data_IF_689606030329
#
_entry.id   IF_689606030329
#
_cell.length_a   1.000
_cell.length_b   1.000
_cell.length_c   1.000
_cell.angle_alpha   90.00
_cell.angle_beta   90.00
_cell.angle_gamma   90.00
#
_symmetry.space_group_name_H-M   'P 1'
#
loop_
_entity.id
_entity.type
_entity.pdbx_description
1 polymer ?
#
# COMPACT_ATOMS: atom_id res chain seq x y z
N UNK A 1 -5.55 25.06 13.50
CA UNK A 1 -6.46 24.48 14.58
C UNK A 1 -6.43 22.89 14.58
N UNK A 2 -7.43 22.67 12.99
CA UNK A 2 -7.96 20.69 12.61
C UNK A 2 -7.21 20.00 12.30
N UNK A 3 -6.02 20.58 11.55
CA UNK A 3 -4.80 19.73 10.97
C UNK A 3 -4.25 18.75 11.48
N UNK A 4 -3.69 18.65 12.92
CA UNK A 4 -2.86 18.21 13.68
C UNK A 4 -3.59 16.81 14.31
N UNK A 5 -5.12 17.01 14.49
CA UNK A 5 -6.00 16.03 14.75
C UNK A 5 -6.09 14.84 14.03
N UNK A 6 -6.59 15.56 12.53
CA UNK A 6 -6.54 14.73 11.35
C UNK A 6 -4.99 13.91 11.04
N UNK A 7 -3.99 14.29 11.44
CA UNK A 7 -2.97 13.56 10.95
C UNK A 7 -2.75 12.34 12.41
N UNK A 8 -3.32 12.69 13.74
CA UNK A 8 -3.15 11.14 14.69
C UNK A 8 -4.11 10.34 14.49
N UNK A 9 -5.59 11.20 13.73
CA UNK A 9 -6.32 9.44 13.33
C UNK A 9 -6.46 9.45 12.00
N UNK A 10 -5.07 9.60 11.17
CA UNK A 10 -4.91 9.27 10.02
C UNK A 10 -4.02 8.52 9.29
N UNK A 11 -3.35 7.62 10.38
CA UNK A 11 -3.01 6.39 10.35
C UNK A 11 -3.08 5.62 9.40
N UNK A 12 -4.44 5.67 9.04
CA UNK A 12 -4.86 4.02 8.30
C UNK A 12 -4.79 4.69 6.98
N UNK A 13 -4.43 5.48 6.67
CA UNK A 13 -4.44 6.11 4.84
C UNK A 13 -3.84 5.12 3.89
N UNK A 14 -2.55 4.22 4.62
CA UNK A 14 -2.22 3.22 3.27
C UNK A 14 -1.38 2.58 4.07
N UNK A 15 -0.70 1.17 3.19
CA UNK A 15 0.40 0.17 3.56
C UNK A 15 1.13 1.22 4.12
N UNK A 16 1.93 1.17 5.11
CA UNK A 16 3.29 1.59 6.18
C UNK A 16 4.25 1.61 4.68
N UNK A 17 4.77 2.68 5.18
CA UNK A 17 6.49 2.44 3.90
C UNK A 17 6.80 0.97 4.12
N UNK A 18 7.58 0.50 5.57
CA UNK A 18 7.42 -0.65 5.51
C UNK A 18 6.65 -1.92 4.60
N UNK A 19 5.41 -1.89 4.73
CA UNK A 19 4.67 -2.45 3.66
C UNK A 19 4.71 -2.19 2.41
N UNK A 20 5.15 -1.09 1.97
CA UNK A 20 5.58 -0.89 0.23
C UNK A 20 7.06 -1.17 -0.09
N UNK A 21 7.89 -1.21 1.07
CA UNK A 21 9.11 -1.76 0.94
C UNK A 21 9.06 -3.56 0.70
N UNK A 22 8.13 -3.46 1.72
CA UNK A 22 8.21 -5.15 1.78
C UNK A 22 7.19 -5.55 0.39
N UNK A 23 6.11 -5.23 -0.16
CA UNK A 23 5.70 -5.72 -1.27
C UNK A 23 6.54 -5.32 -2.35
N UNK A 24 7.61 -4.39 -2.57
CA UNK A 24 8.76 -3.84 -3.71
C UNK A 24 9.38 -5.01 -3.56
N UNK A 25 10.05 -5.41 -2.44
CA UNK A 25 10.94 -6.62 -2.49
C UNK A 25 10.36 -8.33 -2.73
N UNK A 26 9.34 -8.43 -2.11
CA UNK A 26 8.81 -10.15 -1.85
C UNK A 26 7.16 -9.89 -3.45
N UNK A 27 6.63 -9.28 -3.17
CA UNK A 27 5.64 -8.71 -4.44
C UNK A 27 6.47 -9.12 -5.57
N UNK A 28 5.13 -9.81 -6.31
CA UNK A 28 4.93 -10.27 -7.77
C UNK A 28 3.93 -9.43 -8.45
N UNK A 29 4.26 -8.57 -9.33
CA UNK A 29 3.25 -7.86 -10.43
C UNK A 29 2.44 -9.29 -10.98
N UNK A 30 0.73 -9.08 -10.83
CA UNK A 30 0.40 -10.38 -11.14
C UNK A 30 -0.29 -10.12 -12.76
N UNK A 31 -1.38 -9.15 -12.80
CA UNK A 31 -1.78 -8.24 -13.67
C UNK A 31 -2.51 -6.76 -13.08
N UNK A 32 -2.97 -5.88 -14.32
CA UNK A 32 -3.37 -5.10 -14.49
C UNK A 32 -4.17 -4.78 -15.06
N UNK A 33 -5.57 -4.42 -14.57
CA UNK A 33 -6.88 -4.38 -15.31
C UNK A 33 -7.22 -3.42 -16.17
N UNK A 34 -8.41 -3.33 -16.61
CA UNK A 34 -8.84 -2.54 -17.90
C UNK A 34 -8.78 -0.85 -17.57
N UNK A 35 -8.93 -0.60 -15.91
CA UNK A 35 -8.94 0.55 -15.02
C UNK A 35 -7.78 1.24 -14.51
N UNK A 36 -6.94 0.16 -15.13
CA UNK A 36 -4.98 0.81 -14.75
C UNK A 36 -5.08 0.65 -13.30
N UNK A 37 -5.91 -0.71 -12.55
CA UNK A 37 -4.82 -0.60 -11.24
C UNK A 37 -4.22 -2.16 -11.45
N UNK A 38 -2.83 -1.84 -10.72
CA UNK A 38 -2.07 -2.50 -10.59
C UNK A 38 -2.30 -3.60 -9.43
N UNK A 39 -1.57 -5.24 -9.67
CA UNK A 39 -2.17 -6.21 -8.36
C UNK A 39 -0.63 -6.37 -8.39
N UNK A 40 -0.42 -6.36 -6.99
CA UNK A 40 0.54 -7.45 -6.23
C UNK A 40 0.48 -8.58 -5.15
N UNK A 41 1.04 -9.88 -5.48
CA UNK A 41 1.20 -11.08 -5.21
C UNK A 41 2.27 -11.02 -4.21
N UNK A 42 2.32 -11.63 -3.00
CA UNK A 42 3.32 -12.08 -2.35
C UNK A 42 3.67 -12.97 -2.90
N UNK A 43 5.25 -13.64 -2.89
CA UNK A 43 5.40 -14.68 -3.51
C UNK A 43 5.39 -16.13 -2.36
N UNK A 44 5.11 -15.96 -1.32
CA UNK A 44 5.28 -17.02 -0.06
C UNK A 44 3.50 -16.72 0.39
N UNK A 45 3.04 -18.02 0.30
CA UNK A 45 1.99 -17.90 1.45
C UNK A 45 2.74 -18.49 2.46
#
# INVERSE_FOLDING_TARGET
MVAFIRRMFGWWYGATIGTLVHTFFNGEKVGEDVQGNIYYREKKG
#
